data_IF_626458214129
#
_entry.id   IF_626458214129
#
_cell.length_a   1.000
_cell.length_b   1.000
_cell.length_c   1.000
_cell.angle_alpha   90.00
_cell.angle_beta   90.00
_cell.angle_gamma   90.00
#
_symmetry.space_group_name_H-M   'P 1'
#
loop_
_entity.id
_entity.type
_entity.pdbx_description
1 polymer ?
#
# COMPACT_ATOMS: atom_id res chain seq x y z
N UNK A 1 33.95 -20.85 12.36
CA UNK A 1 32.80 -19.90 11.56
C UNK A 1 31.47 -19.55 12.50
N UNK A 2 31.37 -18.43 12.34
CA UNK A 2 30.37 -17.33 13.44
C UNK A 2 29.19 -17.23 12.35
N UNK A 3 28.20 -18.23 12.57
CA UNK A 3 26.74 -18.20 12.37
C UNK A 3 26.30 -16.56 12.81
N UNK A 4 26.10 -15.82 12.24
CA UNK A 4 25.14 -14.39 12.51
C UNK A 4 23.91 -14.31 12.29
N UNK A 5 23.11 -14.87 13.58
CA UNK A 5 21.59 -14.87 12.88
C UNK A 5 21.29 -13.43 13.22
N UNK A 6 20.97 -13.60 12.03
CA UNK A 6 19.95 -11.99 11.89
C UNK A 6 18.73 -12.37 12.46
N UNK A 7 18.49 -12.02 13.70
CA UNK A 7 17.00 -12.09 13.98
C UNK A 7 16.04 -10.68 13.68
N UNK A 8 15.35 -10.87 12.75
CA UNK A 8 13.84 -9.83 12.58
C UNK A 8 13.35 -9.56 13.19
N UNK A 9 13.50 -8.17 13.69
CA UNK A 9 12.33 -7.26 14.57
C UNK A 9 10.90 -7.39 13.54
N UNK A 10 10.04 -8.16 14.03
CA UNK A 10 8.49 -7.65 13.76
C UNK A 10 8.38 -6.49 14.14
N UNK A 11 8.41 -5.75 12.54
CA UNK A 11 8.04 -4.22 13.06
C UNK A 11 6.54 -3.86 12.35
N UNK A 12 5.82 -2.88 12.98
CA UNK A 12 4.73 -2.71 11.80
C UNK A 12 5.41 -2.29 10.32
N UNK A 13 4.41 -2.72 9.38
CA UNK A 13 4.89 -2.28 8.09
C UNK A 13 3.62 -2.25 6.75
N UNK A 14 4.00 -1.52 6.54
CA UNK A 14 3.33 -1.17 4.95
C UNK A 14 3.52 -1.17 3.81
N UNK A 15 3.54 -2.01 2.90
CA UNK A 15 3.67 -1.96 1.29
C UNK A 15 2.57 -2.54 0.33
N UNK A 16 3.51 -2.14 -0.91
CA UNK A 16 2.56 -2.62 -1.87
C UNK A 16 3.41 -3.53 -2.57
N UNK A 17 2.63 -5.02 -2.88
CA UNK A 17 2.47 -6.09 -3.95
C UNK A 17 2.04 -4.88 -5.18
N UNK A 18 3.05 -5.01 -6.20
CA UNK A 18 2.61 -4.62 -7.71
C UNK A 18 2.87 -5.13 -8.67
N UNK A 19 1.86 -5.24 -9.37
CA UNK A 19 2.01 -6.70 -11.07
C UNK A 19 1.82 -5.72 -12.00
N UNK A 20 1.97 -5.94 -13.15
CA UNK A 20 1.82 -5.00 -14.12
C UNK A 20 0.98 -6.48 -15.00
N UNK A 21 -0.26 -6.07 -15.78
CA UNK A 21 -0.95 -7.49 -16.51
C UNK A 21 -1.53 -6.51 -17.78
N UNK A 22 -0.40 -6.53 -18.72
CA UNK A 22 -0.75 -5.76 -19.57
C UNK A 22 -0.48 -4.32 -19.52
N UNK A 23 -1.67 -3.07 -19.76
CA UNK A 23 -1.80 -1.90 -19.76
C UNK A 23 -2.41 -1.62 -17.96
N UNK A 24 -2.64 -2.67 -17.39
CA UNK A 24 -2.87 -2.27 -15.90
C UNK A 24 -2.13 -2.70 -15.28
N UNK A 25 -1.91 -1.87 -13.83
CA UNK A 25 -0.86 -1.66 -12.57
C UNK A 25 -2.21 -2.82 -11.69
N UNK A 26 -1.84 -3.47 -10.95
CA UNK A 26 -2.69 -4.37 -10.07
C UNK A 26 -2.07 -4.01 -8.99
N UNK A 27 -2.37 -2.89 -8.25
CA UNK A 27 -2.28 -2.38 -6.88
C UNK A 27 -2.52 -3.09 -5.69
N UNK A 28 -1.83 -4.43 -5.01
CA UNK A 28 -2.64 -4.79 -3.70
C UNK A 28 -1.72 -4.35 -2.55
N UNK A 29 -1.99 -3.20 -2.05
CA UNK A 29 -1.59 -2.70 -0.75
C UNK A 29 -1.50 -3.86 0.48
N UNK A 30 -0.39 -3.97 1.42
CA UNK A 30 -0.36 -5.27 2.41
C UNK A 30 0.27 -4.34 3.68
N UNK A 31 -0.43 -5.12 4.77
CA UNK A 31 0.51 -4.58 6.08
C UNK A 31 0.82 -6.33 6.85
N UNK A 32 1.45 -5.68 8.04
CA UNK A 32 2.08 -6.71 9.16
C UNK A 32 2.17 -5.52 9.84
N UNK A 33 1.06 -6.00 11.16
CA UNK A 33 1.36 -5.46 12.66
C UNK A 33 1.92 -6.25 14.00
N UNK A 34 2.35 -5.71 14.49
CA UNK A 34 2.74 -6.03 16.07
C UNK A 34 1.20 -6.57 16.84
N UNK A 35 0.37 -6.04 16.82
CA UNK A 35 -0.93 -6.17 17.90
C UNK A 35 -2.04 -6.08 16.51
N UNK A 36 -2.57 -6.78 17.49
CA UNK A 36 -4.18 -7.26 15.96
C UNK A 36 -4.96 -5.64 16.78
N UNK A 37 -5.82 -4.99 15.64
CA UNK A 37 -6.58 -4.34 15.35
C UNK A 37 -7.68 -4.12 14.79
N UNK A 38 -8.49 -3.75 14.77
CA UNK A 38 -9.81 -2.87 13.80
C UNK A 38 -8.61 -1.62 13.67
N UNK A 39 -8.32 -1.34 12.28
CA UNK A 39 -7.59 -0.61 11.68
C UNK A 39 -8.32 0.78 10.60
N UNK A 40 -7.99 2.07 10.88
CA UNK A 40 -8.41 2.93 10.03
C UNK A 40 -7.43 2.51 8.46
N UNK A 41 -8.24 2.34 7.48
CA UNK A 41 -7.84 2.70 6.03
C UNK A 41 -8.22 3.77 5.60
N UNK A 42 -7.03 4.68 4.89
CA UNK A 42 -7.21 5.49 3.98
C UNK A 42 -6.58 5.61 2.53
N UNK A 43 -6.72 5.86 1.57
CA UNK A 43 -6.04 5.51 0.55
C UNK A 43 -6.55 6.75 -0.29
N UNK A 44 -5.16 7.36 -0.88
CA UNK A 44 -5.36 8.50 -1.60
C UNK A 44 -4.94 8.81 -2.80
N UNK A 45 -5.50 8.78 -4.02
CA UNK A 45 -4.99 8.86 -5.31
C UNK A 45 -5.27 9.91 -6.45
N UNK A 46 -4.03 10.08 -7.08
CA UNK A 46 -3.88 11.26 -7.49
C UNK A 46 -3.43 10.28 -9.15
N UNK A 47 -4.35 10.65 -9.96
CA UNK A 47 -4.32 10.20 -11.59
C UNK A 47 -4.18 11.60 -11.82
N UNK A 48 -3.05 11.49 -13.04
CA UNK A 48 -3.16 12.37 -14.34
C UNK A 48 -2.68 11.67 -15.56
N UNK A 49 -3.17 12.38 -16.45
CA UNK A 49 -3.32 11.79 -17.46
C UNK A 49 -3.38 12.34 -19.19
N UNK A 50 -3.61 12.11 -20.54
CA UNK A 50 -3.85 13.31 -21.01
C UNK A 50 -4.64 13.46 -21.32
N UNK A 51 -5.77 13.30 -20.50
CA UNK A 51 -7.33 13.96 -20.62
C UNK A 51 -7.57 14.63 -19.10
N UNK A 52 -6.22 15.03 -18.30
CA UNK A 52 -6.46 16.03 -17.26
C UNK A 52 -5.88 14.73 -15.95
N UNK A 53 -6.46 15.79 -14.95
CA UNK A 53 -6.51 15.38 -13.46
C UNK A 53 -7.29 14.83 -12.37
N UNK A 54 -7.22 13.34 -12.35
CA UNK A 54 -8.42 13.20 -11.08
C UNK A 54 -7.73 12.87 -9.67
N UNK A 55 -8.41 13.30 -8.72
CA UNK A 55 -8.08 12.75 -7.03
C UNK A 55 -9.33 12.05 -6.55
N UNK A 56 -8.65 10.90 -6.26
CA UNK A 56 -9.82 10.04 -5.33
C UNK A 56 -9.70 9.83 -3.69
N UNK A 57 -10.32 9.90 -2.76
CA UNK A 57 -10.29 9.32 -1.53
C UNK A 57 -10.86 8.00 -0.90
N UNK A 58 -10.49 7.11 -0.81
CA UNK A 58 -11.26 6.24 -0.09
C UNK A 58 -10.68 5.39 1.29
N UNK A 59 -11.99 5.42 2.49
CA UNK A 59 -11.80 5.56 3.80
C UNK A 59 -12.26 4.24 3.80
N UNK A 60 -12.12 3.39 4.98
CA UNK A 60 -12.63 2.16 5.52
C UNK A 60 -12.21 1.67 6.73
N UNK A 61 -12.47 0.34 7.08
CA UNK A 61 -11.59 0.01 8.53
C UNK A 61 -11.22 -1.98 8.01
N UNK A 62 -10.27 -2.53 8.86
CA UNK A 62 -9.26 -3.73 8.18
C UNK A 62 -8.86 -4.19 9.51
N UNK A 63 -10.12 -5.20 9.82
CA UNK A 63 -9.70 -6.70 10.82
C UNK A 63 -8.18 -7.12 10.49
N UNK A 64 -6.95 -6.66 11.38
CA UNK A 64 -5.34 -7.18 10.82
C UNK A 64 -5.28 -7.88 12.42
N UNK A 65 -4.41 -9.18 11.96
CA UNK A 65 -4.22 -10.03 12.89
C UNK A 65 -3.03 -9.57 12.86
N UNK A 66 -2.02 -9.89 14.58
CA UNK A 66 -0.99 -9.52 15.24
C UNK A 66 0.25 -10.41 14.12
N UNK A 67 1.32 -10.00 13.80
CA UNK A 67 2.35 -10.60 13.07
C UNK A 67 1.62 -11.51 11.83
N UNK A 68 0.83 -11.18 10.90
CA UNK A 68 0.57 -11.64 9.76
C UNK A 68 0.79 -10.75 8.81
N UNK A 69 1.03 -11.30 8.03
CA UNK A 69 1.01 -10.49 6.08
C UNK A 69 -0.41 -10.40 6.09
N UNK A 70 -0.85 -9.31 5.94
CA UNK A 70 -2.78 -9.46 4.95
C UNK A 70 -2.99 -8.28 3.84
N UNK A 71 -3.13 -8.74 3.29
CA UNK A 71 -4.19 -7.84 2.41
C UNK A 71 -5.11 -6.71 2.82
N UNK A 72 -4.96 -5.75 2.40
CA UNK A 72 -5.70 -4.89 2.78
C UNK A 72 -6.58 -4.21 1.70
N UNK A 73 -6.47 -4.83 0.71
CA UNK A 73 -7.88 -4.59 -0.77
C UNK A 73 -6.62 -5.09 -1.83
N UNK A 74 -7.25 -5.06 -3.25
CA UNK A 74 -6.83 -4.41 -4.21
C UNK A 74 -7.32 -3.44 -5.16
N UNK A 75 -6.73 -2.92 -5.74
CA UNK A 75 -7.08 -2.09 -7.20
C UNK A 75 -6.20 -2.40 -8.31
N UNK A 76 -6.87 -1.85 -9.42
CA UNK A 76 -6.51 -2.15 -10.90
C UNK A 76 -6.48 -0.51 -11.70
N UNK A 77 -5.43 -0.03 -11.82
CA UNK A 77 -5.34 0.92 -12.75
C UNK A 77 -4.92 1.25 -13.66
N UNK A 78 -5.57 1.45 -15.40
CA UNK A 78 -5.02 1.62 -16.31
C UNK A 78 -4.07 2.65 -16.49
N UNK A 79 -2.50 2.65 -16.68
CA UNK A 79 -2.07 3.80 -16.82
C UNK A 79 -1.22 3.25 -18.13
N UNK A 80 -1.40 4.16 -18.81
CA UNK A 80 -1.42 4.35 -20.29
C UNK A 80 0.73 5.18 -20.26
N UNK A 81 1.11 5.02 -21.16
CA UNK A 81 2.36 5.83 -21.50
C UNK A 81 2.18 7.70 -21.44
N UNK A 82 3.31 7.90 -20.40
CA UNK A 82 2.58 9.54 -19.96
C UNK A 82 1.61 9.94 -19.14
N UNK A 83 0.83 8.84 -18.33
CA UNK A 83 0.05 8.89 -17.47
C UNK A 83 1.02 8.78 -16.20
N UNK A 84 0.39 9.54 -15.11
CA UNK A 84 1.02 9.51 -13.95
C UNK A 84 0.19 9.07 -12.75
N UNK A 85 0.57 8.09 -11.71
CA UNK A 85 -0.65 7.73 -10.87
C UNK A 85 -0.20 7.61 -9.58
N UNK A 86 -0.14 8.52 -8.61
CA UNK A 86 -0.04 8.28 -7.17
C UNK A 86 -0.79 7.49 -6.45
N UNK A 87 -0.55 6.56 -5.91
CA UNK A 87 -1.51 5.85 -4.33
C UNK A 87 -0.62 6.08 -3.23
N UNK A 88 -1.42 6.65 -2.26
CA UNK A 88 -0.77 6.73 -0.58
C UNK A 88 -1.60 6.09 -0.10
N UNK A 89 -1.27 5.21 0.78
CA UNK A 89 -2.39 4.47 1.65
C UNK A 89 -2.04 4.80 3.13
N UNK A 90 -2.67 4.55 4.06
CA UNK A 90 -2.47 5.19 5.10
C UNK A 90 -3.19 4.70 6.12
N UNK A 91 -2.19 3.61 7.13
CA UNK A 91 -3.30 2.68 8.08
C UNK A 91 -2.85 3.13 9.83
N UNK A 92 -4.25 3.19 10.38
CA UNK A 92 -3.66 3.58 11.72
C UNK A 92 -5.09 2.57 12.49
N UNK A 93 -4.15 2.60 13.71
CA UNK A 93 -4.73 1.47 15.04
C UNK A 93 -5.74 2.53 15.87
N UNK A 94 -5.65 3.94 15.64
CA UNK A 94 -6.53 5.08 16.44
C UNK A 94 -5.96 5.24 17.53
N UNK A 95 -4.91 4.91 17.43
CA UNK A 95 -4.08 5.46 18.82
C UNK A 95 -2.69 5.59 18.46
N UNK A 96 -1.57 4.88 18.32
CA UNK A 96 -0.22 5.43 18.61
C UNK A 96 0.09 4.47 17.20
N UNK A 97 -0.60 4.04 16.40
CA UNK A 97 0.04 2.94 15.03
C UNK A 97 -0.15 4.17 14.25
N UNK A 98 0.40 4.72 13.37
CA UNK A 98 0.39 5.15 11.98
C UNK A 98 1.37 4.93 11.24
N UNK A 99 0.92 4.27 9.91
CA UNK A 99 1.45 3.68 8.86
C UNK A 99 1.20 4.31 7.46
N UNK A 100 2.82 4.88 6.87
CA UNK A 100 2.33 5.52 5.44
C UNK A 100 3.24 5.20 4.29
N UNK A 101 2.44 5.00 3.03
CA UNK A 101 3.01 4.00 2.34
C UNK A 101 2.72 5.05 0.42
N UNK A 102 3.76 5.27 -0.15
CA UNK A 102 3.18 5.85 -1.66
C UNK A 102 3.99 4.96 -2.33
N UNK A 103 3.18 4.42 -3.67
CA UNK A 103 3.56 4.53 -5.17
C UNK A 103 3.12 5.03 -5.98
N UNK A 104 4.07 5.44 -7.02
CA UNK A 104 3.75 6.29 -8.01
C UNK A 104 4.23 5.26 -9.31
N UNK A 105 3.07 5.49 -10.34
CA UNK A 105 3.13 4.38 -11.29
C UNK A 105 3.21 5.43 -12.77
N UNK A 106 3.89 5.24 -14.05
CA UNK A 106 4.63 3.80 -14.12
C UNK A 106 5.99 3.78 -13.21
N UNK A 107 6.10 3.09 -12.79
CA UNK A 107 7.45 3.00 -11.36
C UNK A 107 8.75 3.11 -12.65
N UNK A 108 9.64 4.17 -12.13
CA UNK A 108 10.80 4.52 -12.86
C UNK A 108 11.76 3.12 -12.62
N UNK A 109 11.96 2.41 -13.40
CA UNK A 109 12.85 0.95 -13.07
C UNK A 109 13.85 1.52 -14.07
#
# INVERSE_FOLDING_TARGET
MHTLLIASVLSNQLWFDTTQEGQYYILKPMAAVTNSCVCNIAVDIIRRGVHGESTSQRKGTVQLTANRKQALGQMSFPVLQGDWLQVTVVLTDGDKMRLEKQVILPDKV
#
